data_IF_973175917286
#
_entry.id   IF_973175917286
#
_cell.length_a   1.000
_cell.length_b   1.000
_cell.length_c   1.000
_cell.angle_alpha   90.00
_cell.angle_beta   90.00
_cell.angle_gamma   90.00
#
_symmetry.space_group_name_H-M   'P 1'
#
loop_
_entity.id
_entity.type
_entity.pdbx_description
1 polymer ?
#
# COMPACT_ATOMS: atom_id res chain seq x y z
N UNK A 1 34.70 8.26 1.31
CA UNK A 1 34.34 9.00 -0.24
C UNK A 1 34.10 10.49 0.29
N UNK A 2 35.43 11.02 -0.31
CA UNK A 2 35.44 12.05 -0.71
C UNK A 2 34.63 13.32 -1.21
N UNK A 3 34.39 14.32 -0.69
CA UNK A 3 32.85 15.25 -0.73
C UNK A 3 33.09 15.40 -2.40
N UNK A 4 33.50 15.47 -3.26
CA UNK A 4 33.91 15.91 -4.73
C UNK A 4 33.25 14.62 -5.17
N UNK A 5 33.35 13.08 -4.97
CA UNK A 5 32.70 12.18 -5.80
C UNK A 5 30.98 12.03 -5.05
N UNK A 6 30.93 12.14 -3.76
CA UNK A 6 29.44 12.44 -3.47
C UNK A 6 28.53 13.46 -4.65
N UNK A 7 28.97 14.60 -4.28
CA UNK A 7 28.33 15.34 -4.79
C UNK A 7 28.26 15.42 -6.54
N UNK A 8 28.89 14.43 -7.49
CA UNK A 8 29.06 14.28 -8.13
C UNK A 8 27.99 12.94 -8.28
N UNK A 9 27.83 12.15 -7.82
CA UNK A 9 26.61 11.45 -7.91
C UNK A 9 25.38 11.59 -7.24
N UNK A 10 25.24 12.49 -6.79
CA UNK A 10 23.98 13.30 -6.28
C UNK A 10 23.50 14.58 -7.26
N UNK A 11 24.26 14.76 -8.52
CA UNK A 11 23.94 15.55 -9.63
C UNK A 11 23.70 14.66 -10.51
N UNK A 12 24.35 13.73 -10.98
CA UNK A 12 23.77 12.84 -11.79
C UNK A 12 21.94 11.99 -11.49
N UNK A 13 22.08 11.94 -10.29
CA UNK A 13 20.45 11.43 -10.13
C UNK A 13 19.52 12.68 -9.84
N UNK A 14 19.70 13.86 -10.23
CA UNK A 14 18.59 15.30 -10.02
C UNK A 14 18.44 15.14 -8.54
N UNK A 15 19.27 14.76 -7.71
CA UNK A 15 19.25 15.40 -6.75
C UNK A 15 19.96 16.27 -5.28
N UNK A 16 19.24 16.67 -4.49
CA UNK A 16 20.02 17.85 -3.78
C UNK A 16 20.37 16.93 -2.62
N UNK A 17 21.70 17.24 -1.88
CA UNK A 17 21.85 16.50 -0.30
C UNK A 17 21.35 17.69 0.09
N UNK A 18 20.63 17.22 1.23
CA UNK A 18 20.03 18.11 2.34
C UNK A 18 20.77 17.73 3.65
N UNK A 19 21.39 18.24 4.57
CA UNK A 19 21.89 18.57 5.71
C UNK A 19 21.18 19.51 7.06
N UNK A 20 20.11 18.91 8.21
CA UNK A 20 19.71 19.71 8.70
C UNK A 20 20.31 19.69 10.38
N UNK A 21 20.60 20.35 10.54
CA UNK A 21 21.59 20.59 12.09
C UNK A 21 20.44 21.26 13.37
N UNK A 22 20.58 20.41 13.88
CA UNK A 22 19.31 20.98 14.77
C UNK A 22 19.35 21.50 15.99
N UNK A 23 20.90 21.61 16.23
CA UNK A 23 21.52 22.51 17.41
C UNK A 23 21.77 23.76 17.20
N UNK A 24 22.26 23.95 15.65
CA UNK A 24 22.43 25.85 15.28
C UNK A 24 20.46 25.86 14.63
N UNK A 25 19.66 25.32 14.23
CA UNK A 25 18.83 25.31 13.70
C UNK A 25 19.43 26.07 12.14
N UNK A 26 19.63 25.01 11.15
CA UNK A 26 20.29 25.40 10.00
C UNK A 26 19.98 24.32 9.03
N UNK A 27 19.46 24.25 7.91
CA UNK A 27 19.05 23.96 7.09
C UNK A 27 20.30 24.24 5.85
N UNK A 28 21.46 22.65 5.18
CA UNK A 28 22.26 23.30 4.52
C UNK A 28 21.85 22.22 3.03
N UNK A 29 21.56 22.67 2.00
CA UNK A 29 21.45 22.44 0.51
C UNK A 29 22.70 22.10 -0.07
N UNK A 30 23.14 20.79 -0.80
CA UNK A 30 24.55 20.80 -1.57
C UNK A 30 24.25 20.42 -3.06
N UNK A 31 23.64 21.09 -4.06
CA UNK A 31 23.41 20.34 -5.11
C UNK A 31 22.95 21.88 -5.87
N UNK A 32 21.92 21.68 -7.05
CA UNK A 32 20.68 22.42 -7.68
C UNK A 32 19.52 22.55 -6.97
N UNK A 33 20.04 23.47 -5.77
CA UNK A 33 18.31 23.58 -5.10
C UNK A 33 17.51 24.66 -5.67
N UNK A 34 17.72 25.27 -6.64
CA UNK A 34 16.69 25.70 -7.80
C UNK A 34 16.00 24.89 -8.60
N UNK A 35 16.27 23.67 -8.60
CA UNK A 35 15.50 22.53 -9.47
C UNK A 35 14.07 22.27 -8.56
N UNK A 36 14.31 22.67 -7.10
CA UNK A 36 13.08 22.26 -6.18
C UNK A 36 12.70 23.73 -5.87
N UNK A 37 12.68 25.10 -6.77
CA UNK A 37 12.44 25.97 -6.04
C UNK A 37 12.93 26.84 -5.05
N UNK A 38 13.79 26.67 -4.68
CA UNK A 38 14.48 27.27 -3.33
C UNK A 38 16.00 28.19 -3.64
N UNK A 39 15.78 28.99 -3.52
CA UNK A 39 16.21 30.27 -3.59
C UNK A 39 18.28 30.65 -2.89
N UNK A 40 18.05 29.72 -1.51
CA UNK A 40 19.39 29.74 -0.91
C UNK A 40 19.69 28.29 -0.72
N UNK A 41 21.00 28.14 -0.82
CA UNK A 41 21.49 26.87 -0.50
C UNK A 41 21.94 26.73 1.04
N UNK A 42 21.65 27.60 1.70
CA UNK A 42 21.57 27.46 3.21
C UNK A 42 20.59 28.60 3.58
N UNK A 43 19.41 28.10 4.85
CA UNK A 43 18.99 28.85 5.32
C UNK A 43 18.64 28.24 6.62
N UNK A 44 17.78 29.36 7.71
CA UNK A 44 17.45 28.85 9.17
C UNK A 44 16.12 27.80 9.01
N UNK A 45 16.20 27.01 10.09
CA UNK A 45 15.35 25.86 9.71
C UNK A 45 13.28 26.43 10.22
N UNK A 46 13.54 26.95 10.50
CA UNK A 46 11.89 27.87 10.56
C UNK A 46 11.77 28.32 8.95
N UNK A 47 12.57 28.77 8.76
CA UNK A 47 12.51 29.48 6.94
C UNK A 47 12.44 28.19 5.71
N UNK A 48 12.99 26.96 6.08
CA UNK A 48 12.57 25.96 5.92
C UNK A 48 11.32 25.08 5.96
N UNK A 49 10.40 25.42 7.19
CA UNK A 49 9.55 24.70 7.69
C UNK A 49 8.51 25.45 6.74
N UNK A 50 8.64 27.00 7.09
CA UNK A 50 7.54 27.82 6.25
C UNK A 50 7.52 27.81 4.58
N UNK A 51 8.61 27.11 3.88
CA UNK A 51 8.56 26.61 2.71
C UNK A 51 8.07 24.85 2.80
N UNK A 52 6.63 24.24 3.23
CA UNK A 52 6.17 23.27 3.65
C UNK A 52 4.91 23.31 4.23
N UNK A 53 3.43 22.57 3.70
CA UNK A 53 2.76 22.80 4.03
C UNK A 53 2.19 22.55 5.69
N UNK A 54 1.11 23.22 6.28
CA UNK A 54 1.30 23.25 7.86
C UNK A 54 1.39 21.31 8.31
N UNK A 55 0.56 20.70 7.65
CA UNK A 55 0.82 19.36 8.26
C UNK A 55 1.97 18.66 7.82
N UNK A 56 2.56 18.99 6.78
CA UNK A 56 4.53 18.51 6.69
C UNK A 56 5.26 19.48 7.32
N UNK A 57 5.12 20.30 7.65
CA UNK A 57 5.99 21.00 8.79
C UNK A 57 6.07 20.21 10.35
N UNK A 58 5.13 19.48 10.42
CA UNK A 58 4.87 18.62 12.01
C UNK A 58 5.46 17.19 11.90
N UNK A 59 4.94 16.46 10.08
CA UNK A 59 5.71 15.17 9.77
C UNK A 59 7.12 15.37 9.91
N UNK A 60 7.42 16.88 9.15
CA UNK A 60 8.98 16.70 9.07
C UNK A 60 9.70 16.66 10.32
N UNK A 61 9.21 17.91 11.14
CA UNK A 61 9.47 17.75 12.74
C UNK A 61 9.53 16.86 13.43
N UNK A 62 8.44 15.80 13.63
CA UNK A 62 8.47 14.71 14.20
C UNK A 62 9.60 13.43 13.48
N UNK A 63 9.84 13.57 12.24
CA UNK A 63 10.84 12.61 11.30
C UNK A 63 11.75 13.07 12.43
N UNK A 64 12.83 14.23 11.61
CA UNK A 64 13.88 15.01 11.75
C UNK A 64 14.37 14.11 13.60
N UNK A 65 13.12 14.33 14.71
CA UNK A 65 13.45 13.86 16.32
C UNK A 65 14.20 12.59 15.83
N UNK A 66 14.03 11.66 14.34
CA UNK A 66 14.38 10.02 14.64
C UNK A 66 15.61 10.19 14.01
N UNK A 67 15.71 8.77 13.96
CA UNK A 67 17.85 8.28 13.70
C UNK A 67 17.55 8.13 11.83
N UNK A 68 16.14 8.29 11.14
CA UNK A 68 16.13 8.22 9.99
C UNK A 68 14.72 8.90 9.57
N UNK A 69 15.10 9.02 8.23
CA UNK A 69 13.85 9.96 7.74
C UNK A 69 13.73 9.43 6.49
N UNK A 70 12.57 9.11 5.92
CA UNK A 70 12.11 8.44 4.81
C UNK A 70 10.74 9.26 4.87
N UNK A 71 10.41 10.54 3.79
CA UNK A 71 9.08 11.07 4.10
C UNK A 71 9.02 12.00 2.56
N UNK A 72 7.66 11.76 2.26
CA UNK A 72 7.73 12.33 1.07
C UNK A 72 6.71 14.34 1.35
N UNK A 73 7.37 14.88 1.13
CA UNK A 73 6.67 16.12 1.78
C UNK A 73 6.29 17.19 0.52
N UNK A 74 5.81 18.36 0.24
CA UNK A 74 5.19 19.44 -0.42
C UNK A 74 6.24 20.64 0.25
N UNK A 75 6.44 20.67 -1.21
CA UNK A 75 7.88 21.68 -1.02
C UNK A 75 7.15 23.37 -1.63
N UNK A 76 7.07 24.15 -1.31
CA UNK A 76 6.65 25.07 -1.96
C UNK A 76 7.42 26.51 -2.20
N UNK A 77 7.89 26.32 -3.76
CA UNK A 77 9.09 27.17 -4.28
C UNK A 77 8.88 28.50 -4.23
N UNK A 78 10.06 29.44 -4.82
CA UNK A 78 10.01 30.90 -5.18
C UNK A 78 8.75 30.71 -5.90
N UNK A 79 7.83 32.09 -6.23
CA UNK A 79 6.15 32.05 -6.76
C UNK A 79 5.37 31.34 -6.44
N UNK A 80 5.22 30.42 -5.51
CA UNK A 80 4.02 29.53 -4.96
C UNK A 80 4.14 28.16 -5.74
N UNK A 81 5.17 27.66 -6.70
CA UNK A 81 5.22 26.67 -6.79
C UNK A 81 5.29 25.49 -6.18
N UNK A 82 4.16 25.03 -6.77
CA UNK A 82 4.44 23.52 -5.65
C UNK A 82 5.39 21.70 -6.21
N UNK A 83 6.43 21.82 -4.91
CA UNK A 83 6.79 20.59 -5.80
C UNK A 83 7.06 19.42 -4.88
N UNK A 84 6.65 18.39 -5.38
CA UNK A 84 7.00 16.88 -4.44
C UNK A 84 8.05 16.56 -4.37
N UNK A 85 8.66 16.86 -3.14
CA UNK A 85 10.27 16.04 -3.05
C UNK A 85 10.06 14.60 -1.85
N UNK A 86 11.03 13.66 -2.24
CA UNK A 86 11.25 12.83 -0.91
C UNK A 86 12.66 13.16 -0.45
N UNK A 87 12.48 13.44 1.12
CA UNK A 87 13.71 13.43 1.94
C UNK A 87 14.35 11.69 2.30
N UNK A 88 15.13 11.78 2.12
CA UNK A 88 15.89 10.16 2.45
C UNK A 88 17.07 10.75 3.32
N UNK A 89 17.08 10.64 4.30
CA UNK A 89 17.99 11.31 5.01
C UNK A 89 18.70 9.85 7.16
N UNK A 90 19.63 10.02 7.28
CA UNK A 90 19.74 9.34 8.34
C UNK A 90 20.81 10.68 10.19
N UNK A 91 20.24 10.02 10.84
CA UNK A 91 21.32 10.99 11.90
C UNK A 91 22.26 10.57 12.19
N UNK A 92 23.45 11.29 11.70
CA UNK A 92 24.90 11.01 12.32
C UNK A 92 25.27 11.31 14.16
N UNK A 93 26.58 10.86 13.90
CA UNK A 93 26.90 10.64 15.62
C UNK A 93 27.01 11.89 15.85
N UNK A 94 27.15 13.34 15.77
CA UNK A 94 27.06 14.71 15.64
C UNK A 94 25.63 14.63 15.97
N UNK A 95 24.76 14.31 15.98
CA UNK A 95 23.15 14.74 16.21
C UNK A 95 22.75 15.57 14.75
N UNK A 96 23.43 15.53 13.63
CA UNK A 96 22.86 16.11 12.54
C UNK A 96 22.29 14.87 11.56
N UNK A 97 20.89 15.50 10.67
CA UNK A 97 20.42 15.06 9.95
C UNK A 97 21.08 14.98 8.68
N UNK A 98 21.31 13.83 8.01
CA UNK A 98 22.08 13.93 6.30
C UNK A 98 21.48 13.13 5.85
N UNK A 99 21.01 13.47 4.48
CA UNK A 99 20.54 13.07 3.38
C UNK A 99 20.54 13.57 1.97
N UNK A 100 19.53 12.94 1.05
CA UNK A 100 19.18 13.45 -0.01
C UNK A 100 17.62 13.49 -0.41
N UNK A 101 17.48 14.78 -0.52
CA UNK A 101 16.35 15.49 -1.00
C UNK A 101 16.00 14.75 -2.71
N UNK A 102 15.37 14.08 -3.53
CA UNK A 102 14.82 13.75 -4.56
C UNK A 102 13.38 13.98 -5.14
N UNK A 103 13.62 14.41 -6.11
CA UNK A 103 11.62 14.89 -7.14
C UNK A 103 11.20 13.46 -6.26
N UNK A 104 9.87 13.69 -6.46
CA UNK A 104 8.85 12.92 -5.70
C UNK A 104 7.82 12.80 -6.79
N UNK A 105 7.60 13.48 -7.94
CA UNK A 105 6.40 14.00 -8.12
C UNK A 105 7.14 15.26 -9.70
N UNK A 106 6.10 15.05 -10.48
CA UNK A 106 6.48 16.10 -11.62
C UNK A 106 6.48 17.36 -10.87
N UNK A 107 6.93 19.10 -10.64
CA UNK A 107 6.93 20.26 -10.42
C UNK A 107 6.19 21.21 -10.82
N UNK A 108 4.69 21.05 -10.24
CA UNK A 108 3.57 21.61 -10.71
C UNK A 108 3.05 23.66 -9.92
N UNK A 109 2.73 23.89 -10.68
CA UNK A 109 2.37 25.49 -10.61
C UNK A 109 0.54 25.06 -9.95
N UNK A 110 0.19 26.30 -9.10
CA UNK A 110 -1.22 26.09 -8.14
C UNK A 110 -2.20 25.69 -9.19
N UNK A 111 -2.19 26.56 -10.28
CA UNK A 111 -3.33 25.57 -12.02
C UNK A 111 -3.10 24.65 -11.80
N UNK A 112 -1.81 23.57 -12.10
CA UNK A 112 -1.54 22.03 -12.44
C UNK A 112 -2.27 21.48 -11.65
N UNK A 113 -2.08 21.84 -10.12
CA UNK A 113 -2.95 21.18 -8.99
C UNK A 113 -3.93 21.47 -9.17
N UNK A 114 -4.82 21.95 -9.56
CA UNK A 114 -6.59 22.57 -9.74
C UNK A 114 -6.74 21.39 -10.74
N UNK A 115 -6.19 21.73 -11.57
CA UNK A 115 -6.37 21.14 -12.85
C UNK A 115 -6.71 19.38 -12.70
N UNK A 116 -5.77 18.88 -11.60
CA UNK A 116 -5.24 17.25 -10.88
C UNK A 116 -6.36 16.99 -10.12
N UNK A 117 -6.86 17.84 -9.73
CA UNK A 117 -7.63 17.88 -8.38
C UNK A 117 -9.01 17.31 -9.22
N UNK A 118 -9.32 18.54 -10.13
CA UNK A 118 -10.33 18.41 -10.52
C UNK A 118 -10.34 17.03 -11.65
N UNK A 119 -9.73 16.79 -12.40
CA UNK A 119 -9.40 15.61 -13.37
C UNK A 119 -9.66 14.25 -12.24
N UNK A 120 -9.23 14.37 -11.22
CA UNK A 120 -9.48 13.08 -10.32
C UNK A 120 -10.70 13.23 -9.95
N UNK A 121 -11.58 14.44 -9.40
CA UNK A 121 -13.34 14.16 -9.02
C UNK A 121 -13.57 13.73 -9.98
N UNK A 122 -13.38 14.09 -11.40
CA UNK A 122 -14.12 14.17 -12.85
C UNK A 122 -14.03 12.30 -13.16
N UNK A 123 -13.03 11.91 -12.89
CA UNK A 123 -12.14 10.85 -13.24
C UNK A 123 -12.85 9.40 -12.39
N UNK A 124 -13.22 9.91 -11.30
CA UNK A 124 -14.19 8.91 -10.18
C UNK A 124 -15.13 8.64 -11.45
N UNK A 125 -15.68 9.99 -11.36
CA UNK A 125 -17.40 9.90 -12.03
C UNK A 125 -17.52 9.38 -13.24
N UNK A 126 -16.49 9.26 -14.10
CA UNK A 126 -16.64 8.94 -15.45
C UNK A 126 -16.08 7.06 -15.48
N UNK A 127 -15.72 6.70 -14.23
CA UNK A 127 -15.56 5.67 -14.65
C UNK A 127 -13.74 5.54 -15.16
N UNK A 128 -12.46 6.12 -14.76
CA UNK A 128 -11.88 6.38 -14.79
C UNK A 128 -10.59 5.63 -13.94
N UNK A 129 -11.37 5.52 -12.82
CA UNK A 129 -10.63 4.05 -11.63
C UNK A 129 -11.27 2.53 -12.08
N UNK A 130 -10.01 2.34 -12.15
CA UNK A 130 -10.29 0.83 -12.65
C UNK A 130 -9.65 -0.19 -11.30
N UNK A 131 -9.72 -1.68 -11.31
CA UNK A 131 -9.24 -2.57 -10.46
C UNK A 131 -8.41 -3.56 -11.28
N UNK A 132 -6.96 -2.99 -10.66
CA UNK A 132 -6.11 -4.06 -10.86
C UNK A 132 -5.92 -5.24 -9.95
N UNK A 133 -5.43 -6.42 -10.29
CA UNK A 133 -5.04 -7.55 -9.34
C UNK A 133 -4.18 -7.72 -9.21
N UNK A 134 -2.87 -7.77 -7.78
CA UNK A 134 -2.05 -8.25 -7.42
C UNK A 134 -2.20 -9.97 -7.49
N UNK A 135 -1.39 -11.15 -7.75
CA UNK A 135 -1.79 -12.27 -7.60
C UNK A 135 -1.24 -12.93 -6.02
N UNK A 136 -2.36 -13.60 -5.41
CA UNK A 136 -1.93 -14.42 -4.32
C UNK A 136 -2.19 -15.53 -4.10
N UNK A 137 -0.98 -16.24 -4.05
CA UNK A 137 -0.28 -17.96 -4.46
C UNK A 137 -0.10 -18.85 -3.49
N UNK A 138 -0.68 -19.80 -3.87
CA UNK A 138 -0.89 -20.52 -2.20
C UNK A 138 0.39 -21.39 -2.72
N UNK A 139 1.12 -21.50 -1.33
CA UNK A 139 2.87 -21.76 -1.46
C UNK A 139 2.85 -22.92 -1.67
N UNK A 140 1.96 -24.48 -1.16
CA UNK A 140 1.97 -25.99 -0.92
C UNK A 140 1.31 -26.67 -2.59
N UNK A 141 1.38 -25.56 -3.81
CA UNK A 141 1.09 -25.87 -4.49
C UNK A 141 1.80 -25.28 -5.86
N UNK A 142 1.87 -23.69 -5.51
CA UNK A 142 2.65 -23.11 -6.59
C UNK A 142 1.55 -22.29 -7.45
N UNK A 143 -0.20 -22.07 -7.29
CA UNK A 143 -0.97 -21.94 -8.04
C UNK A 143 -1.78 -21.05 -7.36
N UNK A 144 -2.59 -20.40 -8.20
CA UNK A 144 -3.03 -18.81 -8.18
C UNK A 144 -4.21 -19.32 -7.19
N UNK A 145 -4.20 -18.25 -5.78
CA UNK A 145 -5.31 -18.69 -5.20
C UNK A 145 -6.37 -17.55 -4.81
N UNK A 146 -5.89 -16.69 -5.70
CA UNK A 146 -6.91 -15.53 -5.67
C UNK A 146 -6.19 -14.17 -5.68
N UNK A 147 -6.52 -12.76 -5.96
CA UNK A 147 -5.85 -11.42 -5.96
C UNK A 147 -6.59 -10.56 -4.87
N UNK A 148 -5.62 -9.11 -4.65
CA UNK A 148 -5.92 -7.79 -4.17
C UNK A 148 -5.94 -6.99 -5.34
N UNK A 149 -7.51 -6.56 -4.90
CA UNK A 149 -7.47 -5.46 -5.97
C UNK A 149 -7.22 -4.32 -5.32
N UNK A 150 -6.00 -3.86 -6.44
CA UNK A 150 -5.38 -2.39 -6.10
C UNK A 150 -5.91 -1.49 -7.36
N UNK A 151 -6.71 -0.21 -6.26
CA UNK A 151 -6.65 1.06 -7.19
C UNK A 151 -5.99 1.18 -8.58
N UNK A 152 -6.37 1.77 -9.68
CA UNK A 152 -5.45 2.28 -10.54
C UNK A 152 -6.46 3.65 -11.53
N UNK A 153 -5.74 4.68 -11.90
CA UNK A 153 -6.13 5.33 -12.48
C UNK A 153 -5.76 5.97 -13.87
N UNK A 154 -6.92 5.36 -14.85
CA UNK A 154 -6.39 5.63 -16.48
C UNK A 154 -6.87 6.69 -17.00
N UNK A 155 -5.85 7.74 -16.54
CA UNK A 155 -6.05 9.43 -16.88
C UNK A 155 -6.10 9.37 -18.31
N UNK A 156 -7.14 10.05 -18.96
CA UNK A 156 -7.02 10.10 -20.15
C UNK A 156 -5.72 11.25 -20.64
N UNK A 157 -4.96 10.64 -21.58
CA UNK A 157 -3.67 11.86 -22.14
C UNK A 157 -2.74 11.55 -21.48
N UNK A 158 -2.75 10.95 -20.31
CA UNK A 158 -1.69 10.73 -19.41
C UNK A 158 -1.46 9.46 -19.17
N UNK A 159 -2.30 8.22 -19.30
CA UNK A 159 -2.19 6.79 -19.33
C UNK A 159 -2.30 5.82 -17.54
N UNK A 160 -2.10 4.95 -17.16
CA UNK A 160 -2.63 4.18 -16.14
C UNK A 160 -1.79 4.78 -14.94
N UNK A 161 -1.92 5.31 -13.25
CA UNK A 161 -1.56 5.79 -12.34
C UNK A 161 -1.62 4.85 -11.63
N UNK A 162 -0.56 4.79 -10.45
CA UNK A 162 -0.46 3.83 -9.41
C UNK A 162 -1.37 4.31 -8.26
N UNK A 163 -1.43 3.71 -7.22
CA UNK A 163 -2.46 4.57 -5.87
C UNK A 163 -1.69 6.03 -5.44
N UNK A 164 0.08 5.18 -4.98
CA UNK A 164 0.88 6.50 -4.84
C UNK A 164 1.15 7.56 -5.35
N UNK A 165 1.11 7.50 -6.88
CA UNK A 165 0.58 8.69 -7.01
C UNK A 165 -0.79 9.71 -7.27
N UNK A 166 -2.08 9.18 -6.82
CA UNK A 166 -2.94 10.09 -6.75
C UNK A 166 -3.86 9.99 -5.33
N UNK A 167 -3.44 9.08 -4.68
CA UNK A 167 -4.58 8.56 -3.21
C UNK A 167 -4.64 9.62 -2.13
N UNK A 168 -3.12 10.35 -1.86
CA UNK A 168 -2.83 11.03 -1.09
C UNK A 168 -3.60 12.60 -1.58
N UNK A 169 -4.03 12.62 -3.08
CA UNK A 169 -5.06 14.12 -3.45
C UNK A 169 -6.44 13.43 -3.33
N UNK A 170 -6.36 12.03 -3.43
CA UNK A 170 -7.96 11.57 -3.16
C UNK A 170 -8.24 11.47 -1.82
N UNK A 171 -6.97 11.48 -0.74
CA UNK A 171 -7.53 11.39 0.48
C UNK A 171 -7.76 13.26 1.07
N UNK A 172 -7.23 14.24 0.18
CA UNK A 172 -7.34 15.95 0.35
C UNK A 172 -8.66 15.84 -0.03
N UNK A 173 -9.42 15.44 -1.07
CA UNK A 173 -10.74 15.63 -2.29
C UNK A 173 -11.77 15.23 -1.10
N UNK A 174 -11.47 13.95 0.09
CA UNK A 174 -12.41 12.99 0.39
C UNK A 174 -12.89 12.40 -0.82
N UNK A 175 -12.39 11.53 -1.72
CA UNK A 175 -12.85 11.06 -2.75
C UNK A 175 -12.10 9.01 -2.48
N UNK A 176 -11.45 9.18 -1.75
CA UNK A 176 -11.08 7.78 -0.88
C UNK A 176 -12.22 6.76 -0.81
N UNK A 177 -13.45 6.98 -0.20
CA UNK A 177 -14.53 5.88 0.17
C UNK A 177 -15.33 5.40 -1.79
N UNK A 178 -15.27 6.92 -2.66
CA UNK A 178 -15.94 6.85 -3.71
C UNK A 178 -14.48 5.68 -4.59
N UNK A 179 -13.96 6.00 -4.49
CA UNK A 179 -12.09 5.32 -5.20
C UNK A 179 -12.95 3.88 -5.10
N UNK A 180 -12.88 3.54 -3.17
CA UNK A 180 -12.54 2.05 -2.78
C UNK A 180 -14.32 1.65 -3.41
N UNK A 181 -14.90 2.37 -3.12
CA UNK A 181 -16.53 1.55 -3.68
C UNK A 181 -16.63 1.53 -5.59
N UNK A 182 -15.43 1.87 -6.33
CA UNK A 182 -15.65 1.70 -7.25
C UNK A 182 -14.97 0.41 -7.77
N UNK A 183 -13.64 0.17 -6.95
CA UNK A 183 -12.87 -0.69 -6.89
C UNK A 183 -13.21 -2.05 -6.84
N UNK A 184 -14.08 -1.92 -5.13
CA UNK A 184 -14.61 -3.28 -4.70
C UNK A 184 -16.15 -3.59 -6.26
N UNK A 185 -16.65 -2.63 -6.55
CA UNK A 185 -17.35 -2.86 -7.47
C UNK A 185 -17.11 -3.43 -8.95
N UNK A 186 -15.80 -3.04 -9.27
CA UNK A 186 -14.81 -4.02 -10.21
C UNK A 186 -14.58 -5.20 -10.46
N UNK A 187 -14.33 -5.71 -8.73
CA UNK A 187 -13.59 -6.60 -8.07
C UNK A 187 -14.73 -7.68 -7.99
N UNK A 188 -16.09 -7.40 -7.60
CA UNK A 188 -16.92 -8.42 -7.38
C UNK A 188 -17.29 -8.97 -8.81
N UNK A 189 -17.57 -7.56 -9.85
CA UNK A 189 -17.90 -8.15 -11.26
C UNK A 189 -17.18 -8.69 -11.99
N UNK A 190 -15.98 -8.23 -11.61
CA UNK A 190 -14.50 -9.05 -12.81
C UNK A 190 -14.70 -10.72 -12.17
N UNK A 191 -14.89 -10.49 -10.76
CA UNK A 191 -14.82 -11.82 -10.17
C UNK A 191 -16.17 -12.75 -10.41
N UNK A 192 -17.36 -12.39 -10.38
CA UNK A 192 -18.76 -12.97 -10.97
C UNK A 192 -18.49 -13.32 -12.36
N UNK A 193 -17.53 -12.41 -13.63
CA UNK A 193 -17.77 -12.93 -15.22
C UNK A 193 -16.95 -13.97 -15.04
N UNK A 194 -15.48 -13.83 -14.60
CA UNK A 194 -14.48 -15.25 -14.77
C UNK A 194 -15.13 -16.75 -13.81
N UNK A 195 -16.09 -16.34 -12.62
CA UNK A 195 -16.57 -17.32 -12.41
C UNK A 195 -17.66 -18.51 -13.06
N UNK A 196 -18.16 -17.10 -14.09
CA UNK A 196 -19.42 -17.84 -15.03
C UNK A 196 -18.46 -18.04 -16.43
N UNK A 197 -17.57 -18.01 -16.65
CA UNK A 197 -16.80 -18.24 -18.52
C UNK A 197 -15.84 -19.27 -17.93
N UNK A 198 -15.24 -19.58 -16.94
CA UNK A 198 -13.87 -20.23 -16.60
C UNK A 198 -14.08 -21.61 -15.58
N UNK A 199 -14.34 -22.24 -15.29
CA UNK A 199 -14.63 -23.50 -14.15
C UNK A 199 -13.60 -23.48 -13.56
N UNK A 200 -12.12 -23.23 -13.89
CA UNK A 200 -10.96 -22.65 -13.04
C UNK A 200 -11.08 -21.84 -12.25
N UNK A 201 -11.84 -20.69 -11.90
CA UNK A 201 -11.95 -19.52 -11.49
C UNK A 201 -13.04 -20.12 -10.49
N UNK A 202 -13.60 -21.24 -10.16
CA UNK A 202 -14.51 -21.74 -8.60
C UNK A 202 -14.11 -21.28 -7.48
N UNK A 203 -12.72 -21.61 -7.23
CA UNK A 203 -11.86 -21.56 -6.32
C UNK A 203 -10.94 -20.20 -5.78
N UNK A 204 -11.08 -19.56 -6.64
CA UNK A 204 -10.53 -18.08 -6.64
C UNK A 204 -11.02 -17.18 -5.98
N UNK A 205 -10.14 -16.25 -5.03
CA UNK A 205 -11.00 -15.53 -3.76
C UNK A 205 -10.69 -13.98 -4.52
N UNK A 206 -11.10 -12.53 -4.49
CA UNK A 206 -10.59 -11.26 -4.45
C UNK A 206 -10.47 -10.73 -3.12
N UNK A 207 -9.64 -10.46 -2.57
CA UNK A 207 -9.49 -9.20 -1.54
C UNK A 207 -9.40 -7.25 -1.90
N UNK A 208 -9.83 -7.19 -0.90
CA UNK A 208 -10.14 -5.37 -1.69
C UNK A 208 -9.86 -4.45 -0.60
N UNK A 209 -9.38 -3.40 -0.17
CA UNK A 209 -8.93 -2.65 0.76
C UNK A 209 -10.72 -1.90 1.60
N UNK A 210 -10.58 -1.61 2.40
CA UNK A 210 -11.71 -1.35 3.27
C UNK A 210 -10.91 -0.34 4.74
N UNK A 211 -11.59 0.72 5.12
CA UNK A 211 -11.02 1.31 6.39
C UNK A 211 -12.23 1.22 7.47
N UNK A 212 -11.92 1.64 8.61
CA UNK A 212 -12.37 1.30 9.83
C UNK A 212 -13.76 2.43 9.84
N UNK A 213 -13.18 3.85 8.89
CA UNK A 213 -14.45 4.46 9.05
C UNK A 213 -15.73 4.00 8.29
N UNK A 214 -15.47 3.78 7.13
CA UNK A 214 -16.49 2.76 6.63
C UNK A 214 -17.34 1.59 6.72
N UNK A 215 -16.14 0.62 7.62
CA UNK A 215 -17.30 0.04 8.70
C UNK A 215 -18.26 0.17 9.53
N UNK A 216 -17.98 1.70 10.05
CA UNK A 216 -18.87 2.03 11.35
C UNK A 216 -20.13 2.63 10.59
N UNK A 217 -20.35 2.79 9.08
CA UNK A 217 -21.67 3.34 8.14
C UNK A 217 -22.22 1.74 8.12
N UNK A 218 -23.18 1.85 8.69
CA UNK A 218 -24.31 0.76 8.51
C UNK A 218 -24.55 0.68 7.13
N UNK A 219 -24.37 1.95 5.91
CA UNK A 219 -25.01 1.79 4.11
C UNK A 219 -24.02 1.60 4.37
N UNK A 220 -22.76 1.38 3.97
CA UNK A 220 -21.56 0.34 3.38
C UNK A 220 -21.36 -0.60 3.94
N UNK A 221 -22.04 -1.29 4.65
CA UNK A 221 -22.09 -2.95 5.34
C UNK A 221 -22.73 -3.12 4.37
N UNK A 222 -24.40 -2.32 4.19
CA UNK A 222 -25.82 -3.36 4.17
C UNK A 222 -25.43 -3.25 1.98
N UNK A 223 -24.70 -2.06 1.48
CA UNK A 223 -24.19 -1.63 0.32
C UNK A 223 -23.07 -3.05 -0.39
N UNK A 224 -22.23 -3.25 0.48
CA UNK A 224 -21.22 -4.18 -0.10
C UNK A 224 -21.93 -5.78 0.45
N UNK A 225 -22.80 -6.31 1.53
CA UNK A 225 -23.67 -7.28 0.66
C UNK A 225 -24.51 -7.45 -0.19
N UNK A 226 -24.78 -6.07 -0.98
CA UNK A 226 -25.85 -6.06 -1.56
C UNK A 226 -24.73 -6.66 -2.98
N UNK A 227 -23.78 -5.98 -3.47
CA UNK A 227 -22.72 -6.08 -4.65
C UNK A 227 -22.46 -7.28 -4.23
N UNK A 228 -22.06 -8.23 -3.26
CA UNK A 228 -21.31 -9.53 -3.46
C UNK A 228 -22.65 -10.47 -3.50
N UNK A 229 -23.71 -10.16 -2.99
CA UNK A 229 -24.85 -10.69 -3.34
C UNK A 229 -25.42 -11.25 -4.96
N UNK A 230 -25.65 -9.73 -5.45
CA UNK A 230 -26.18 -9.08 -6.65
C UNK A 230 -25.07 -10.12 -7.90
N UNK A 231 -24.22 -10.16 -7.64
CA UNK A 231 -22.50 -10.58 -8.13
C UNK A 231 -22.95 -12.38 -8.15
N UNK A 232 -23.31 -12.66 -7.17
CA UNK A 232 -23.47 -14.01 -6.96
C UNK A 232 -22.62 -14.74 -6.50
N UNK A 233 -21.63 -14.15 -5.55
CA UNK A 233 -20.51 -14.45 -5.06
C UNK A 233 -20.20 -15.77 -4.14
N UNK A 234 -19.75 -16.98 -3.59
CA UNK A 234 -20.15 -17.94 -2.58
C UNK A 234 -19.52 -17.26 -1.63
N UNK A 235 -19.53 -17.85 -0.20
CA UNK A 235 -19.02 -17.33 0.94
C UNK A 235 -17.81 -17.13 0.48
N UNK A 236 -17.15 -16.36 1.05
CA UNK A 236 -15.68 -16.48 1.11
C UNK A 236 -14.83 -15.77 0.00
N UNK A 237 -15.51 -15.91 -0.71
CA UNK A 237 -14.70 -15.41 -2.42
C UNK A 237 -14.57 -13.84 -2.33
N UNK A 238 -15.65 -13.23 -1.72
CA UNK A 238 -15.02 -11.56 -1.58
C UNK A 238 -14.49 -11.15 -0.23
N UNK A 239 -13.06 -10.74 -0.04
CA UNK A 239 -12.82 -10.56 1.43
C UNK A 239 -12.37 -9.12 1.46
N UNK A 240 -12.69 -8.14 2.47
CA UNK A 240 -12.19 -7.21 2.94
C UNK A 240 -10.67 -7.18 3.62
N UNK A 241 -9.96 -6.19 3.01
CA UNK A 241 -8.80 -6.37 3.76
C UNK A 241 -8.71 -4.82 4.83
N UNK A 242 -8.58 -4.80 6.00
CA UNK A 242 -8.35 -3.67 7.03
C UNK A 242 -7.21 -3.58 7.69
N UNK A 243 -6.54 -2.37 7.65
CA UNK A 243 -5.39 -2.71 8.17
C UNK A 243 -4.89 -2.10 10.13
N UNK A 244 -4.37 -2.84 10.22
CA UNK A 244 -3.76 -3.31 11.82
C UNK A 244 -3.94 -2.04 12.82
N UNK A 245 -3.67 -0.79 12.19
CA UNK A 245 -3.43 0.06 12.76
C UNK A 245 -5.06 0.94 12.92
N UNK A 246 -5.70 0.53 11.68
CA UNK A 246 -7.12 1.48 12.11
C UNK A 246 -7.62 0.43 13.11
N UNK A 247 -7.66 -1.00 13.15
CA UNK A 247 -8.77 -1.59 13.53
C UNK A 247 -8.29 -1.22 14.75
N UNK A 248 -7.16 -1.68 15.31
CA UNK A 248 -6.76 -1.44 16.80
C UNK A 248 -6.72 -0.01 17.50
N UNK A 249 -7.51 1.17 17.07
CA UNK A 249 -7.48 1.89 17.78
C UNK A 249 -8.87 1.91 18.51
N UNK A 250 -9.92 1.40 18.06
CA UNK A 250 -11.35 1.05 18.22
C UNK A 250 -11.77 -0.64 18.05
N UNK A 251 -11.20 -1.56 18.63
CA UNK A 251 -11.97 -2.86 18.12
C UNK A 251 -13.77 -3.05 18.03
N UNK A 252 -13.79 -2.26 18.84
CA UNK A 252 -15.26 -2.78 19.82
C UNK A 252 -16.76 -1.96 18.84
N UNK A 253 -15.78 -1.05 17.95
CA UNK A 253 -16.59 0.09 17.05
C UNK A 253 -16.69 -0.91 15.50
N UNK A 254 -15.78 -1.66 15.60
CA UNK A 254 -15.89 -2.03 14.03
C UNK A 254 -16.49 -3.75 14.17
N UNK A 255 -16.14 -4.36 15.59
CA UNK A 255 -16.43 -5.27 15.69
C UNK A 255 -18.32 -6.66 15.28
N UNK A 256 -19.15 -5.47 15.31
CA UNK A 256 -20.33 -5.58 15.07
C UNK A 256 -20.48 -5.73 13.59
N UNK A 257 -20.36 -4.93 12.98
CA UNK A 257 -20.02 -4.70 11.40
C UNK A 257 -19.18 -5.76 10.56
N UNK A 258 -18.24 -5.83 11.36
CA UNK A 258 -17.24 -7.07 10.88
C UNK A 258 -18.20 -8.59 11.07
N UNK A 259 -18.70 -9.00 12.40
CA UNK A 259 -19.61 -10.09 12.17
C UNK A 259 -20.90 -10.01 11.20
N UNK A 260 -21.43 -9.00 10.89
CA UNK A 260 -22.31 -9.03 10.06
C UNK A 260 -21.85 -8.88 8.39
N UNK A 261 -20.78 -8.70 8.42
CA UNK A 261 -19.85 -8.73 6.97
C UNK A 261 -19.74 -10.63 7.17
N UNK A 262 -19.60 -11.14 8.05
CA UNK A 262 -18.69 -12.55 7.77
C UNK A 262 -20.02 -13.43 7.92
N UNK A 263 -20.71 -12.83 8.58
CA UNK A 263 -22.14 -13.78 8.79
C UNK A 263 -22.88 -13.77 7.19
N UNK A 264 -23.12 -12.48 6.33
CA UNK A 264 -22.94 -12.54 5.13
C UNK A 264 -22.21 -12.75 4.02
N UNK A 265 -21.47 -13.67 4.27
CA UNK A 265 -20.08 -14.61 3.28
C UNK A 265 -19.06 -13.55 2.84
N UNK A 266 -18.98 -12.46 3.46
CA UNK A 266 -17.78 -11.47 3.25
C UNK A 266 -16.97 -12.09 4.05
N UNK A 267 -15.47 -12.07 3.76
CA UNK A 267 -14.30 -12.90 4.59
C UNK A 267 -13.38 -11.33 5.01
N UNK A 268 -13.04 -11.63 6.22
CA UNK A 268 -12.23 -10.54 6.94
C UNK A 268 -10.50 -10.92 6.84
N UNK A 269 -9.92 -10.29 6.25
CA UNK A 269 -8.05 -9.80 6.36
C UNK A 269 -7.90 -8.63 7.11
N UNK A 270 -6.52 -9.08 8.19
CA UNK A 270 -6.03 -8.30 8.58
C UNK A 270 -4.68 -7.66 7.89
N UNK A 271 -4.62 -6.65 7.70
CA UNK A 271 -3.49 -5.71 6.80
C UNK A 271 -2.43 -5.44 7.76
N UNK A 272 -1.16 -5.22 6.67
CA UNK A 272 -0.15 -4.55 7.23
C UNK A 272 0.43 -4.95 8.59
N UNK A 273 0.13 -6.21 8.97
CA UNK A 273 0.61 -7.04 10.39
C UNK A 273 2.06 -6.75 10.71
N UNK A 274 2.20 -6.74 12.19
CA UNK A 274 3.40 -6.19 12.83
C UNK A 274 3.57 -4.69 12.77
N UNK A 275 3.04 -3.91 11.85
CA UNK A 275 3.61 -2.27 11.34
C UNK A 275 2.88 -1.33 12.66
N UNK A 276 1.77 -1.88 13.74
CA UNK A 276 1.11 -1.42 14.40
C UNK A 276 1.65 -2.20 15.83
N UNK A 277 1.32 -0.97 17.04
CA UNK A 277 1.47 -1.85 18.48
C UNK A 277 0.66 -3.00 18.71
N UNK A 278 -0.09 -4.11 17.79
CA UNK A 278 -0.89 -4.77 18.10
C UNK A 278 -0.14 -6.17 19.32
N UNK A 279 -0.92 -6.06 20.29
CA UNK A 279 -1.01 -7.14 20.77
C UNK A 279 -1.81 -8.16 20.52
N UNK A 280 -1.17 -9.17 19.76
CA UNK A 280 -1.24 -10.40 19.51
C UNK A 280 -2.34 -11.38 19.97
N UNK A 281 -2.87 -10.52 21.45
CA UNK A 281 -3.87 -11.22 22.15
C UNK A 281 -5.20 -10.50 21.67
N UNK A 282 -5.48 -9.53 20.97
CA UNK A 282 -6.88 -9.08 20.43
C UNK A 282 -6.95 -9.95 19.19
N UNK A 283 -6.22 -10.60 18.91
CA UNK A 283 -7.09 -11.26 17.14
C UNK A 283 -7.76 -12.64 17.85
N UNK A 284 -7.85 -12.88 18.37
CA UNK A 284 -9.14 -13.84 18.74
C UNK A 284 -10.39 -13.19 18.98
N UNK A 285 -10.71 -12.06 19.05
CA UNK A 285 -11.66 -11.35 19.42
C UNK A 285 -12.67 -10.82 18.48
N UNK A 286 -11.71 -10.75 17.31
CA UNK A 286 -12.23 -10.39 15.98
C UNK A 286 -12.25 -11.38 15.15
N UNK A 287 -13.62 -11.57 13.84
CA UNK A 287 -13.77 -12.47 13.32
C UNK A 287 -12.46 -12.39 12.07
N UNK A 288 -11.74 -11.95 12.19
CA UNK A 288 -10.52 -12.14 10.80
C UNK A 288 -10.89 -13.34 10.49
N UNK A 289 -10.33 -14.37 8.79
CA UNK A 289 -10.00 -15.30 8.54
C UNK A 289 -8.62 -15.06 7.71
N UNK A 290 -8.05 -14.06 7.81
CA UNK A 290 -7.08 -13.90 6.86
C UNK A 290 -5.74 -13.23 7.98
N UNK A 291 -4.74 -13.03 8.13
CA UNK A 291 -3.87 -12.17 8.69
C UNK A 291 -2.64 -11.83 7.41
N UNK A 292 -2.33 -10.75 6.68
CA UNK A 292 -1.25 -10.19 6.18
C UNK A 292 -0.72 -10.04 6.70
N UNK A 293 0.74 -10.58 6.66
CA UNK A 293 1.98 -10.11 7.06
C UNK A 293 2.70 -9.39 6.23
N UNK A 294 3.32 -8.23 6.77
CA UNK A 294 3.59 -6.95 5.54
C UNK A 294 5.41 -7.49 5.16
N UNK A 295 5.07 -6.82 4.09
CA UNK A 295 6.54 -6.94 3.66
C UNK A 295 7.63 -6.25 4.10
N UNK A 296 7.89 -5.65 5.29
CA UNK A 296 9.00 -5.11 6.15
C UNK A 296 9.90 -6.37 6.67
N UNK A 297 8.95 -7.17 7.42
CA UNK A 297 9.07 -8.90 7.98
C UNK A 297 9.92 -9.67 7.03
N UNK A 298 9.33 -10.10 6.10
CA UNK A 298 9.87 -10.55 5.23
C UNK A 298 11.08 -10.44 4.70
N UNK A 299 11.65 -9.22 4.23
CA UNK A 299 12.30 -8.80 3.77
C UNK A 299 13.51 -8.46 5.11
N UNK A 300 13.20 -8.44 6.37
CA UNK A 300 14.20 -8.84 7.65
C UNK A 300 14.69 -9.90 7.79
N UNK A 301 13.54 -11.21 7.84
CA UNK A 301 13.98 -12.37 7.75
C UNK A 301 15.15 -13.17 6.47
N UNK A 302 15.29 -12.35 5.67
CA UNK A 302 16.37 -12.93 4.68
C UNK A 302 17.73 -13.17 5.56
N UNK A 303 17.80 -12.21 6.12
CA UNK A 303 19.45 -11.93 6.95
C UNK A 303 19.21 -12.29 8.54
N UNK A 304 17.96 -12.66 9.16
CA UNK A 304 18.22 -12.73 10.44
C UNK A 304 17.19 -13.78 10.92
N UNK A 305 17.87 -14.73 11.09
CA UNK A 305 17.05 -15.68 12.38
C UNK A 305 16.06 -15.45 13.47
N UNK A 306 16.60 -14.14 14.07
CA UNK A 306 14.99 -13.71 14.99
C UNK A 306 14.29 -13.10 14.43
N UNK A 307 14.18 -12.46 13.25
CA UNK A 307 13.85 -11.88 12.07
C UNK A 307 12.49 -12.80 11.98
N UNK A 308 13.20 -14.24 11.63
CA UNK A 308 12.97 -15.39 10.86
C UNK A 308 11.93 -16.33 11.99
N UNK A 309 12.29 -16.49 13.12
CA UNK A 309 11.43 -16.78 14.47
C UNK A 309 10.60 -16.06 14.69
N UNK A 310 10.52 -14.58 14.58
CA UNK A 310 8.89 -13.63 14.71
C UNK A 310 7.84 -14.01 13.54
N UNK A 311 8.38 -13.74 12.24
CA UNK A 311 7.53 -14.82 11.20
C UNK A 311 6.90 -16.06 11.58
N UNK A 312 7.61 -16.96 12.24
CA UNK A 312 6.94 -18.38 12.11
C UNK A 312 6.27 -18.24 13.61
N UNK A 313 6.58 -17.44 14.50
CA UNK A 313 5.26 -17.18 15.55
C UNK A 313 4.22 -16.65 15.36
N UNK A 314 4.11 -15.48 14.55
CA UNK A 314 3.31 -14.78 13.93
C UNK A 314 1.65 -16.21 12.86
N UNK A 315 2.77 -16.92 12.26
CA UNK A 315 1.91 -17.97 11.59
C UNK A 315 1.32 -18.96 12.46
N UNK A 316 2.55 -18.93 12.88
CA UNK A 316 1.79 -20.23 14.13
C UNK A 316 0.95 -19.89 15.27
N UNK A 317 0.66 -18.86 15.31
CA UNK A 317 -0.57 -18.05 16.25
C UNK A 317 -1.63 -17.70 15.31
N UNK A 318 -1.41 -17.40 13.77
CA UNK A 318 -2.43 -17.12 13.49
C UNK A 318 -3.54 -18.49 13.31
N UNK A 319 -2.02 -19.43 12.48
CA UNK A 319 -3.28 -20.49 12.71
C UNK A 319 -3.75 -21.12 14.15
N UNK A 320 -3.48 -20.97 14.83
CA UNK A 320 -3.77 -21.51 16.51
C UNK A 320 -5.47 -20.92 16.60
N UNK A 321 -5.47 -19.63 15.99
CA UNK A 321 -6.89 -18.86 15.70
C UNK A 321 -7.71 -19.42 14.71
N UNK A 322 -7.26 -20.63 13.83
CA UNK A 322 -8.23 -20.99 12.43
C UNK A 322 -7.72 -19.50 11.34
N UNK A 323 -6.80 -18.69 11.74
CA UNK A 323 -6.71 -17.78 10.26
C UNK A 323 -5.50 -18.65 9.51
N UNK A 324 -5.71 -17.93 7.94
CA UNK A 324 -4.97 -18.55 7.28
C UNK A 324 -3.41 -17.10 7.34
N UNK A 325 -2.40 -17.31 6.68
CA UNK A 325 -1.74 -16.17 6.32
C UNK A 325 -1.25 -16.17 4.96
N UNK A 326 -1.10 -14.53 4.53
CA UNK A 326 -0.82 -14.20 3.14
C UNK A 326 0.97 -13.50 3.73
N UNK A 327 1.91 -13.74 3.10
CA UNK A 327 2.87 -13.22 3.53
C UNK A 327 3.14 -12.22 2.18
N UNK A 328 3.58 -10.91 2.57
CA UNK A 328 3.72 -10.16 1.59
C UNK A 328 4.77 -9.70 0.97
N UNK A 329 5.10 -8.75 -0.27
CA UNK A 329 6.71 -8.55 -0.60
C UNK A 329 7.47 -9.44 -1.14
N UNK A 330 6.90 -10.61 -1.29
CA UNK A 330 7.80 -11.83 -2.18
C UNK A 330 8.92 -11.46 -3.26
N UNK A 331 10.07 -11.33 -3.20
CA UNK A 331 11.06 -11.04 -4.29
C UNK A 331 11.64 -11.84 -5.23
N UNK A 332 11.76 -13.48 -4.21
CA UNK A 332 12.67 -14.56 -4.64
C UNK A 332 12.14 -15.71 -4.19
N UNK A 333 12.41 -16.93 -4.78
CA UNK A 333 12.21 -18.37 -4.55
C UNK A 333 12.24 -18.72 -3.03
N UNK A 334 13.72 -18.85 -2.30
CA UNK A 334 14.00 -18.77 -0.90
C UNK A 334 13.18 -18.39 -0.20
N UNK A 335 12.91 -17.24 0.04
CA UNK A 335 12.11 -16.71 0.63
C UNK A 335 10.89 -17.66 0.39
N UNK A 336 10.48 -17.62 -0.41
CA UNK A 336 8.62 -18.37 -0.59
C UNK A 336 8.77 -19.66 0.14
N UNK A 337 10.11 -20.81 -0.32
CA UNK A 337 10.44 -21.75 0.23
C UNK A 337 10.29 -21.80 1.89
N UNK A 338 10.95 -20.85 2.08
CA UNK A 338 11.19 -20.79 3.71
C UNK A 338 9.97 -20.42 4.32
N UNK A 339 8.66 -19.63 4.23
CA UNK A 339 7.44 -19.35 4.30
C UNK A 339 7.10 -20.45 3.95
N UNK A 340 6.83 -21.34 3.13
CA UNK A 340 6.35 -22.98 2.88
C UNK A 340 6.90 -23.43 4.37
N UNK A 341 7.86 -23.39 4.44
CA UNK A 341 8.32 -24.67 5.67
C UNK A 341 8.29 -24.42 6.79
N UNK A 342 7.74 -22.55 6.90
CA UNK A 342 7.17 -22.42 8.33
C UNK A 342 5.54 -22.44 8.29
N UNK A 343 4.92 -22.76 7.42
CA UNK A 343 3.37 -23.27 7.46
C UNK A 343 2.62 -22.69 6.70
N UNK A 344 3.28 -21.04 6.50
CA UNK A 344 2.57 -20.05 5.73
C UNK A 344 1.96 -20.24 4.13
N UNK A 345 0.59 -20.47 4.38
CA UNK A 345 -0.05 -20.83 3.56
C UNK A 345 -0.44 -19.97 1.78
N UNK A 346 0.38 -18.40 1.80
CA UNK A 346 -0.11 -18.01 1.13
C UNK A 346 0.88 -16.83 0.95
N UNK A 347 1.43 -16.26 -0.80
CA UNK A 347 2.17 -15.61 -0.74
C UNK A 347 1.84 -14.56 -1.89
N UNK A 348 2.17 -13.07 -1.80
CA UNK A 348 1.91 -12.01 -2.68
C UNK A 348 3.19 -11.37 -2.86
N UNK A 349 3.68 -11.10 -3.91
CA UNK A 349 4.72 -10.18 -4.67
C UNK A 349 5.10 -10.16 -5.49
N UNK A 350 6.02 -9.46 -6.54
CA UNK A 350 6.61 -9.26 -7.47
C UNK A 350 7.47 -10.51 -8.19
N UNK A 351 7.80 -11.86 -7.15
CA UNK A 351 8.38 -12.92 -7.37
C UNK A 351 7.11 -13.91 -8.55
N UNK A 352 6.13 -12.85 -8.13
CA UNK A 352 4.79 -13.56 -8.66
C UNK A 352 4.23 -12.82 -9.62
N UNK A 353 3.81 -11.80 -9.71
CA UNK A 353 3.33 -10.41 -10.49
C UNK A 353 3.60 -9.30 -9.66
N UNK A 354 4.01 -7.96 -10.52
CA UNK A 354 2.83 -6.85 -9.68
C UNK A 354 1.24 -7.09 -10.02
N UNK A 355 0.32 -5.81 -9.56
CA UNK A 355 -0.94 -5.69 -9.97
C UNK A 355 -0.96 -5.88 -11.74
N UNK A 356 -1.95 -6.75 -11.89
CA UNK A 356 -2.50 -7.14 -13.10
C UNK A 356 -3.63 -6.37 -13.96
N UNK A 357 -3.64 -5.86 -15.11
CA UNK A 357 -4.78 -5.57 -15.86
C UNK A 357 -6.21 -6.79 -15.95
N UNK A 358 -7.65 -6.33 -15.58
CA UNK A 358 -8.27 -7.37 -15.63
C UNK A 358 -8.17 -8.43 -16.16
N UNK A 359 -7.74 -7.77 -17.95
CA UNK A 359 -7.70 -8.71 -18.70
C UNK A 359 -6.92 -9.95 -18.61
N UNK A 360 -5.50 -9.38 -18.34
CA UNK A 360 -4.49 -10.22 -17.75
C UNK A 360 -4.60 -10.54 -16.52
N UNK A 361 -5.15 -10.87 -15.81
CA UNK A 361 -5.79 -11.49 -14.39
C UNK A 361 -6.57 -12.43 -14.98
N UNK A 362 -7.70 -11.62 -15.75
CA UNK A 362 -8.63 -13.68 -16.68
C UNK A 362 -7.74 -14.47 -17.12
N UNK A 363 -6.81 -14.01 -17.55
CA UNK A 363 -5.88 -15.25 -18.67
C UNK A 363 -5.32 -15.79 -17.22
N UNK A 364 -4.82 -15.30 -16.29
CA UNK A 364 -3.84 -15.89 -15.29
C UNK A 364 -4.64 -17.23 -14.65
N UNK A 365 -5.73 -16.34 -14.36
CA UNK A 365 -7.03 -17.68 -13.96
C UNK A 365 -7.15 -18.61 -15.05
N UNK A 366 -7.22 -18.75 -16.34
CA UNK A 366 -7.38 -20.08 -16.88
C UNK A 366 -5.67 -20.66 -17.39
N UNK A 367 -4.82 -19.52 -17.60
CA UNK A 367 -3.32 -20.29 -17.65
C UNK A 367 -2.28 -20.42 -16.39
N UNK A 368 -2.72 -19.64 -15.63
CA UNK A 368 -1.27 -19.22 -14.99
C UNK A 368 -0.27 -18.68 -15.86
N UNK A 369 0.64 -17.71 -14.84
CA UNK A 369 1.72 -17.12 -15.35
C UNK A 369 2.83 -18.28 -15.73
N UNK A 370 3.44 -18.54 -16.83
CA UNK A 370 4.76 -19.62 -16.99
C UNK A 370 5.98 -19.01 -16.07
N UNK A 371 6.50 -19.76 -15.47
CA UNK A 371 7.55 -19.60 -14.55
C UNK A 371 7.40 -19.59 -13.18
N UNK A 372 6.26 -18.71 -12.92
CA UNK A 372 5.65 -18.13 -11.56
C UNK A 372 4.51 -18.28 -11.23
N UNK A 373 3.26 -19.44 -11.55
CA UNK A 373 3.02 -20.11 -10.35
C UNK A 373 1.65 -20.79 -12.18
N UNK A 374 0.96 -21.38 -11.56
CA UNK A 374 -0.05 -22.06 -11.83
C UNK A 374 -1.48 -21.52 -11.70
N UNK A 375 -2.12 -22.45 -12.56
CA UNK A 375 -3.68 -21.48 -12.51
C UNK A 375 -4.10 -22.32 -11.54
N UNK A 376 -5.30 -21.76 -11.00
CA UNK A 376 -6.14 -22.56 -9.98
C UNK A 376 -6.57 -23.98 -10.24
N UNK A 377 -6.92 -25.07 -9.02
CA UNK A 377 -7.43 -26.48 -9.23
C UNK A 377 -9.08 -26.06 -9.31
N UNK A 378 -9.24 -27.12 -10.59
CA UNK A 378 -10.17 -27.25 -10.98
C UNK A 378 -11.47 -27.41 -9.93
N UNK A 379 -12.50 -26.85 -10.03
CA UNK A 379 -13.68 -27.28 -8.97
C UNK A 379 -13.43 -29.07 -9.25
N UNK A 380 -13.51 -29.50 -7.66
CA UNK A 380 -13.82 -31.57 -8.45
C UNK A 380 -15.45 -31.28 -8.51
N UNK A 381 -15.69 -32.50 -9.67
CA UNK A 381 -16.69 -32.44 -9.77
C UNK A 381 -17.78 -33.02 -9.30
#
# INVERSE_FOLDING_TARGET
MTETGFEAGVRAAGAVAFACDTDIGQVRLTGDAAAFGLEAATMDWQAFLDRLGPADQIRLSDAIAQDHVDLRIRLIGAGGQLSYVRLLGRRNGSGRVEGLMTPAGATRDLAGRIGEEHALANGVDNGEVLAWYQPIIALDTGRLAGFEALARWDRPGVGVLAPDDFLVMAGELDLLNRISTKVRGHAAADLSSWRVAHPTAHNIFISANATVSELVDPAFVTGLLKVVSDAKLPAGAFKLEIAETEIMQDPDMAAAAMQRLNGGGVSLALDDFGTGYSSLARLDMLPFDVVKIDRYFIRAMAGDEAAGTVVKSVIQLATHFGMKVVAEGIENAAAAERLAAMGCQYAQGYRYAGALAPDAAEKAVVEGVSGRFLPPLPAQA
#
